data_IF_209801455680
#
_entry.id   IF_209801455680
#
_cell.length_a   1.000
_cell.length_b   1.000
_cell.length_c   1.000
_cell.angle_alpha   90.00
_cell.angle_beta   90.00
_cell.angle_gamma   90.00
#
_symmetry.space_group_name_H-M   'P 1'
#
loop_
_entity.id
_entity.type
_entity.pdbx_description
1 polymer ?
#
# COMPACT_ATOMS: atom_id res chain seq x y z
N UNK A 1 20.16 8.03 -18.52
CA UNK A 1 19.02 7.68 -18.43
C UNK A 1 18.29 8.76 -18.29
N UNK A 2 17.11 9.07 -19.00
CA UNK A 2 16.09 9.98 -18.75
C UNK A 2 15.53 9.51 -17.53
N UNK A 3 15.76 10.49 -16.62
CA UNK A 3 14.58 10.02 -15.00
C UNK A 3 13.18 10.45 -15.96
N UNK A 4 12.35 9.38 -15.93
CA UNK A 4 11.43 9.32 -15.62
C UNK A 4 10.56 9.68 -14.75
N UNK A 5 9.61 10.44 -14.67
CA UNK A 5 8.65 10.99 -13.65
C UNK A 5 7.71 9.89 -13.35
N UNK A 6 7.15 9.50 -11.80
CA UNK A 6 6.55 8.92 -11.15
C UNK A 6 4.62 8.48 -12.08
N UNK A 7 4.26 9.63 -13.19
CA UNK A 7 3.46 9.41 -14.02
C UNK A 7 4.19 9.11 -15.44
N UNK A 8 3.62 8.48 -16.08
CA UNK A 8 4.07 7.68 -17.27
C UNK A 8 3.27 7.80 -18.77
N UNK A 9 3.30 8.86 -19.47
CA UNK A 9 2.59 8.20 -20.53
C UNK A 9 3.02 7.31 -21.67
N UNK A 10 2.55 6.22 -21.87
CA UNK A 10 3.27 5.37 -23.17
C UNK A 10 2.66 4.11 -23.05
N UNK A 11 2.88 3.25 -24.33
CA UNK A 11 1.90 1.75 -24.42
C UNK A 11 2.68 0.96 -23.33
N UNK A 12 1.83 0.67 -22.27
CA UNK A 12 2.08 -0.51 -21.40
C UNK A 12 1.41 -1.61 -21.18
N UNK A 13 2.41 -2.86 -21.33
CA UNK A 13 1.60 -3.73 -21.04
C UNK A 13 1.57 -4.26 -19.21
N UNK A 14 0.08 -4.23 -18.89
CA UNK A 14 0.48 -4.55 -17.19
C UNK A 14 0.28 -5.75 -17.00
N UNK A 15 0.43 -6.07 -15.63
CA UNK A 15 0.79 -7.72 -14.95
C UNK A 15 -0.20 -8.95 -15.36
N UNK A 16 -1.15 -7.81 -15.42
CA UNK A 16 -2.63 -8.84 -16.01
C UNK A 16 -2.88 -9.50 -17.50
N UNK A 17 -1.91 -8.79 -18.00
CA UNK A 17 -1.57 -8.94 -19.58
C UNK A 17 -2.35 -8.13 -20.42
N UNK A 18 -3.48 -7.14 -19.45
CA UNK A 18 -3.60 -5.70 -20.56
C UNK A 18 -3.04 -4.77 -20.82
N UNK A 19 -3.52 -3.77 -21.85
CA UNK A 19 -2.48 -2.85 -22.48
C UNK A 19 -3.29 -1.78 -21.62
N UNK A 20 -1.83 -0.30 -21.38
CA UNK A 20 -2.29 0.62 -20.95
C UNK A 20 -1.74 2.05 -21.22
N UNK A 21 -1.98 2.76 -21.73
CA UNK A 21 -1.24 4.21 -22.55
C UNK A 21 -0.51 5.02 -20.81
N UNK A 22 -0.72 4.42 -19.79
CA UNK A 22 -0.21 5.26 -18.93
C UNK A 22 0.20 4.27 -17.76
N UNK A 23 1.08 4.59 -17.09
CA UNK A 23 0.98 4.00 -15.23
C UNK A 23 1.74 4.96 -14.66
N UNK A 24 1.18 4.11 -13.58
CA UNK A 24 1.99 4.90 -12.01
C UNK A 24 3.35 3.91 -11.70
N UNK A 25 4.49 4.61 -11.81
CA UNK A 25 6.21 4.09 -11.17
C UNK A 25 6.23 4.52 -9.84
N UNK A 26 6.15 3.53 -8.96
CA UNK A 26 6.41 3.86 -7.07
C UNK A 26 7.83 3.68 -7.30
N UNK A 27 8.65 2.93 -8.40
CA UNK A 27 10.28 3.03 -8.26
C UNK A 27 10.27 4.42 -8.32
N UNK A 28 9.98 5.86 -8.77
CA UNK A 28 10.43 6.86 -8.50
C UNK A 28 9.95 7.94 -7.45
N UNK A 29 9.36 6.88 -6.26
CA UNK A 29 9.64 7.30 -4.83
C UNK A 29 10.51 7.27 -4.38
N UNK A 30 11.08 8.05 -3.22
CA UNK A 30 12.14 8.32 -2.51
C UNK A 30 11.89 8.29 -0.85
N UNK A 31 12.49 8.27 0.42
CA UNK A 31 12.28 7.64 1.39
C UNK A 31 11.62 9.17 1.92
N UNK A 32 11.92 10.26 1.44
CA UNK A 32 10.69 11.43 1.62
C UNK A 32 9.77 11.79 1.28
N UNK A 33 9.18 11.09 0.23
CA UNK A 33 7.91 11.22 -0.20
C UNK A 33 7.10 9.52 1.12
N UNK A 34 8.07 8.60 1.04
CA UNK A 34 7.21 7.85 1.97
C UNK A 34 6.84 8.51 3.39
N UNK A 35 7.69 9.18 4.27
CA UNK A 35 7.80 10.01 5.56
C UNK A 35 7.11 10.78 5.19
N UNK A 36 6.67 11.74 4.40
CA UNK A 36 5.73 12.13 4.20
C UNK A 36 4.12 11.80 3.75
N UNK A 37 4.22 10.65 2.84
CA UNK A 37 2.52 10.11 3.18
C UNK A 37 2.35 8.96 4.45
N UNK A 38 3.21 8.71 4.99
CA UNK A 38 2.91 7.98 6.38
C UNK A 38 2.92 8.85 7.51
N UNK A 39 3.28 10.54 7.21
CA UNK A 39 2.50 11.26 8.27
C UNK A 39 1.33 11.91 7.75
N UNK A 40 0.75 11.84 6.66
CA UNK A 40 -0.15 12.14 6.18
C UNK A 40 -1.31 10.99 7.04
N UNK A 41 -1.15 9.89 6.89
CA UNK A 41 -1.53 8.71 7.15
C UNK A 41 -1.73 8.23 8.64
N UNK A 42 -0.51 9.05 9.41
CA UNK A 42 -0.69 8.74 10.72
C UNK A 42 -1.08 10.00 11.92
N UNK A 43 -0.75 11.02 11.22
CA UNK A 43 -1.44 12.42 11.66
C UNK A 43 -2.57 13.31 11.11
N UNK A 44 -2.48 13.62 9.81
CA UNK A 44 -3.47 13.97 9.01
C UNK A 44 -4.62 13.25 9.17
N UNK A 45 -4.95 12.18 8.95
CA UNK A 45 -5.97 11.15 9.24
C UNK A 45 -6.17 10.71 10.62
N UNK A 46 -5.33 10.83 11.16
CA UNK A 46 -5.27 10.36 12.60
C UNK A 46 -5.49 8.58 13.02
N UNK A 47 -4.88 8.02 11.27
CA UNK A 47 -5.08 6.50 11.44
C UNK A 47 -4.24 6.19 12.89
N UNK A 48 -5.00 5.55 13.71
CA UNK A 48 -4.04 4.41 14.59
C UNK A 48 -4.16 3.16 14.78
N UNK A 49 -2.72 2.46 14.59
CA UNK A 49 -2.69 0.73 14.49
C UNK A 49 -1.30 0.54 15.29
N UNK A 50 -1.77 -0.68 15.84
CA UNK A 50 -0.88 -1.18 16.78
C UNK A 50 0.45 -1.83 15.66
N UNK A 51 0.36 -2.25 14.61
CA UNK A 51 1.76 -2.74 13.98
C UNK A 51 1.29 -2.23 12.79
N UNK A 52 2.13 -2.49 11.72
CA UNK A 52 2.10 -2.22 10.42
C UNK A 52 3.15 -3.31 9.06
N UNK A 53 2.55 -4.05 8.14
CA UNK A 53 2.45 -4.93 7.89
C UNK A 53 2.66 -4.46 6.10
N UNK A 54 3.14 -4.98 5.44
CA UNK A 54 3.15 -4.49 3.88
C UNK A 54 2.73 -5.99 2.77
N UNK A 55 2.47 -5.20 1.98
CA UNK A 55 2.37 -6.85 0.80
C UNK A 55 3.45 -7.46 0.39
N UNK A 56 3.60 -8.69 0.28
CA UNK A 56 4.76 -9.39 -0.56
C UNK A 56 5.66 -9.74 0.04
N UNK A 57 6.98 -9.93 -0.44
CA UNK A 57 8.34 -9.67 0.05
C UNK A 57 9.01 -8.73 0.30
N UNK A 58 9.74 -8.51 1.35
CA UNK A 58 10.70 -7.29 1.07
C UNK A 58 11.34 -7.13 0.33
N UNK A 59 12.21 -8.07 -0.55
CA UNK A 59 13.00 -7.97 -1.79
C UNK A 59 11.95 -8.27 -3.29
N UNK A 60 11.80 -7.63 -4.04
CA UNK A 60 11.08 -8.42 -5.04
C UNK A 60 11.79 -9.13 -5.91
N UNK A 61 11.15 -9.77 -7.13
CA UNK A 61 12.19 -11.19 -8.21
C UNK A 61 13.23 -10.34 -9.04
N UNK A 62 13.43 -8.94 -8.73
CA UNK A 62 14.59 -8.26 -9.31
C UNK A 62 15.49 -7.81 -8.39
N UNK A 63 15.90 -7.76 -7.45
CA UNK A 63 16.74 -7.58 -6.24
C UNK A 63 16.37 -6.55 -5.79
N UNK A 64 15.61 -5.45 -5.96
CA UNK A 64 15.35 -4.57 -5.18
C UNK A 64 14.32 -4.02 -4.13
N UNK A 65 14.11 -3.80 -3.57
CA UNK A 65 13.60 -3.28 -1.95
C UNK A 65 12.01 -3.15 -2.77
N UNK A 66 11.30 -3.44 -2.07
CA UNK A 66 9.79 -3.24 -2.20
C UNK A 66 9.53 -2.04 -1.81
N UNK A 67 8.58 -1.45 -2.72
CA UNK A 67 8.04 0.21 -2.59
C UNK A 67 6.93 -0.28 -1.38
N UNK A 68 6.05 -1.17 -0.94
CA UNK A 68 5.41 -0.95 0.09
C UNK A 68 5.93 -1.41 1.34
N UNK A 69 7.32 -2.16 1.15
CA UNK A 69 8.37 -2.23 2.57
C UNK A 69 8.56 -0.98 2.81
N UNK A 70 9.18 -0.19 1.78
CA UNK A 70 10.10 1.12 2.30
C UNK A 70 8.70 2.29 2.83
N UNK A 71 7.09 2.16 2.52
CA UNK A 71 6.28 2.23 3.16
C UNK A 71 6.47 2.14 4.38
N UNK A 72 5.61 0.66 4.61
CA UNK A 72 6.13 -0.04 6.32
C UNK A 72 6.66 0.96 7.19
N UNK A 73 7.96 0.95 6.41
CA UNK A 73 9.41 1.58 7.47
C UNK A 73 9.25 2.92 7.69
N UNK A 74 8.54 3.78 6.72
CA UNK A 74 8.20 4.96 7.00
C UNK A 74 7.20 5.18 8.48
N UNK A 75 6.01 4.48 7.87
CA UNK A 75 5.05 4.48 9.01
C UNK A 75 5.40 3.07 10.71
N UNK A 76 6.51 2.71 10.44
CA UNK A 76 7.04 1.84 12.11
C UNK A 76 7.06 2.93 12.77
N UNK A 77 7.43 3.94 12.48
CA UNK A 77 7.37 5.29 13.83
C UNK A 77 6.13 5.49 14.34
N UNK A 78 5.22 5.39 13.75
CA UNK A 78 4.27 5.61 14.43
C UNK A 78 2.79 4.15 15.14
N UNK A 79 3.73 3.11 14.79
CA UNK A 79 3.15 2.46 15.21
C UNK A 79 3.11 2.24 17.56
N UNK A 80 1.72 1.48 17.91
CA UNK A 80 1.23 2.23 19.00
C UNK A 80 1.92 0.96 20.11
N UNK A 81 2.24 0.23 19.28
CA UNK A 81 3.05 -1.47 19.68
C UNK A 81 1.93 -2.35 20.62
N UNK A 82 0.86 -1.93 20.55
CA UNK A 82 -0.55 -2.66 21.08
C UNK A 82 -1.55 -2.91 20.25
N UNK A 83 -1.89 -4.37 20.17
CA UNK A 83 -3.28 -4.97 19.25
C UNK A 83 -4.15 -4.79 19.96
N UNK A 84 -4.91 -3.94 19.67
CA UNK A 84 -6.77 -4.01 19.83
C UNK A 84 -7.57 -3.65 19.17
N UNK A 85 -8.57 -3.78 19.24
CA UNK A 85 -9.73 -2.79 18.18
C UNK A 85 -9.37 -1.65 17.46
N UNK A 86 -9.01 -0.81 18.94
CA UNK A 86 -8.66 1.46 18.57
C UNK A 86 -7.32 0.84 18.28
N UNK A 87 -6.51 -0.01 17.77
CA UNK A 87 -4.81 -0.77 17.34
C UNK A 87 -5.01 -1.26 16.48
N UNK A 88 -5.33 -1.31 15.51
CA UNK A 88 -5.77 -2.40 14.81
C UNK A 88 -4.01 -2.80 13.92
N UNK A 89 -3.83 -3.96 13.18
CA UNK A 89 -3.15 -4.13 12.11
C UNK A 89 -3.43 -3.14 10.98
N UNK A 90 -2.07 -2.45 10.37
CA UNK A 90 -2.42 -1.87 9.28
C UNK A 90 -1.44 -2.73 8.07
N UNK A 91 -2.24 -3.21 7.30
CA UNK A 91 -1.41 -3.72 5.89
C UNK A 91 -1.26 -2.58 5.18
N UNK A 92 0.29 -2.35 4.19
CA UNK A 92 0.14 -1.66 3.39
C UNK A 92 0.18 -1.92 2.16
N UNK A 93 0.84 -1.56 0.94
CA UNK A 93 0.88 -1.14 -0.55
C UNK A 93 1.23 -0.07 -1.04
N UNK A 94 2.15 -0.62 -2.52
CA UNK A 94 1.93 1.51 -2.93
C UNK A 94 1.01 1.39 -3.96
N UNK A 95 0.17 0.31 -4.81
CA UNK A 95 -0.88 0.30 -5.91
C UNK A 95 -1.79 -0.89 -5.40
N UNK A 96 -2.84 -0.39 -5.65
CA UNK A 96 -4.23 -1.35 -5.47
C UNK A 96 -4.70 -1.47 -6.60
N UNK A 97 -4.53 -2.41 -7.42
CA UNK A 97 -4.96 -2.78 -8.52
C UNK A 97 -6.66 -3.28 -9.18
N UNK A 98 -6.42 -4.88 -8.35
CA UNK A 98 -7.21 -5.83 -8.37
C UNK A 98 -7.99 -6.30 -6.98
N UNK A 99 -6.79 -5.59 -6.24
CA UNK A 99 -6.83 -6.07 -4.29
C UNK A 99 -7.09 -7.54 -4.31
N UNK A 100 -5.77 -8.27 -5.10
CA UNK A 100 -5.54 -9.78 -5.08
C UNK A 100 -4.56 -9.81 -3.73
N UNK A 101 -3.48 -9.25 -3.60
CA UNK A 101 -2.43 -9.15 -3.25
C UNK A 101 -2.41 -8.88 -1.93
N UNK A 102 -3.21 -7.84 -1.99
CA UNK A 102 -3.79 -7.12 -0.10
C UNK A 102 -4.52 -8.26 0.75
N UNK A 103 -5.32 -8.67 -0.35
CA UNK A 103 -6.54 -10.31 0.47
C UNK A 103 -5.37 -11.37 0.47
N UNK A 104 -4.60 -11.65 0.24
CA UNK A 104 -3.51 -12.43 0.26
C UNK A 104 -3.03 -11.59 1.64
N UNK A 105 -2.37 -11.01 1.97
CA UNK A 105 -1.66 -10.30 3.28
C UNK A 105 -2.35 -10.36 4.58
N UNK A 106 -3.75 -10.18 3.80
CA UNK A 106 -5.14 -9.54 5.20
C UNK A 106 -4.91 -11.35 6.29
N UNK A 107 -5.60 -12.27 4.93
CA UNK A 107 -5.57 -13.83 5.49
C UNK A 107 -4.64 -14.46 6.12
N UNK A 108 -2.89 -13.98 5.76
CA UNK A 108 -2.08 -14.25 5.92
C UNK A 108 -2.00 -13.71 7.88
N UNK A 109 -2.25 -11.90 7.80
CA UNK A 109 -2.29 -11.45 9.07
C UNK A 109 -3.50 -12.38 9.89
N UNK A 110 -4.96 -12.60 9.50
CA UNK A 110 -5.93 -13.24 9.96
C UNK A 110 -5.06 -14.21 10.35
N UNK A 111 -4.46 -15.25 10.18
CA UNK A 111 -4.35 -16.21 10.31
C UNK A 111 -2.81 -16.17 11.95
N UNK A 112 -2.30 -15.29 11.13
CA UNK A 112 -0.68 -15.16 12.78
C UNK A 112 -1.21 -14.23 13.49
N UNK A 113 -2.39 -13.48 13.60
CA UNK A 113 -2.85 -12.61 14.34
C UNK A 113 -4.22 -12.97 15.02
N UNK A 114 -4.90 -14.29 15.20
CA UNK A 114 -6.33 -15.25 15.30
C UNK A 114 -6.62 -14.40 16.70
N UNK A 115 -5.10 -14.70 17.67
CA UNK A 115 -5.89 -14.83 19.19
C UNK A 115 -5.64 -13.40 19.76
N UNK A 116 -5.32 -12.51 18.66
CA UNK A 116 -5.00 -11.22 19.35
C UNK A 116 -6.72 -10.28 19.36
N UNK A 117 -7.49 -10.39 18.91
CA UNK A 117 -8.72 -9.73 18.71
C UNK A 117 -9.03 -8.56 18.36
N UNK A 118 -8.10 -8.15 17.18
CA UNK A 118 -7.93 -6.98 16.70
C UNK A 118 -8.54 -6.69 15.26
N UNK A 119 -9.27 -5.89 14.88
CA UNK A 119 -8.97 -5.37 13.34
C UNK A 119 -7.70 -5.42 11.97
N UNK A 120 -7.95 -5.52 10.99
CA UNK A 120 -7.25 -5.65 9.94
C UNK A 120 -7.75 -4.08 9.38
N UNK A 121 -6.68 -2.89 9.69
CA UNK A 121 -7.37 -2.14 8.23
C UNK A 121 -6.38 -2.01 7.22
N UNK A 122 -6.56 -1.80 5.72
CA UNK A 122 -5.66 -1.07 4.53
C UNK A 122 -5.26 0.02 4.17
N UNK A 123 -4.04 0.15 3.82
CA UNK A 123 -3.87 1.54 2.87
C UNK A 123 -2.79 1.46 2.26
N UNK A 124 -3.24 1.96 0.48
CA UNK A 124 -2.47 2.03 -0.43
C UNK A 124 -2.39 3.36 -0.49
N UNK A 125 -1.02 3.78 -1.12
CA UNK A 125 -0.90 4.87 -1.48
C UNK A 125 -1.68 5.52 -2.93
N UNK A 126 -1.53 4.65 -3.97
CA UNK A 126 -2.48 4.63 -4.85
C UNK A 126 -3.62 3.61 -5.43
N UNK A 127 -5.55 3.65 -5.80
CA UNK A 127 -6.10 2.84 -5.83
C UNK A 127 -6.43 3.17 -7.39
N UNK A 128 -6.35 1.84 -8.64
CA UNK A 128 -7.16 1.95 -9.62
C UNK A 128 -8.41 1.65 -9.52
N UNK A 129 -9.27 2.26 -8.82
CA UNK A 129 -10.69 1.93 -9.27
C UNK A 129 -11.00 2.07 -7.33
N UNK A 130 -12.40 1.49 -7.40
CA UNK A 130 -12.42 1.27 -5.82
C UNK A 130 -11.91 0.69 -5.19
N UNK A 131 -11.78 1.01 -3.94
CA UNK A 131 -10.79 0.64 -2.54
C UNK A 131 -12.19 -0.61 -2.11
N UNK A 132 -11.98 -2.25 -1.66
CA UNK A 132 -12.43 -2.59 -1.02
C UNK A 132 -12.61 -1.82 0.61
N UNK A 133 -14.03 -1.94 1.15
CA UNK A 133 -14.22 -1.30 2.57
C UNK A 133 -13.29 -1.27 3.53
N UNK A 134 -12.75 -1.96 4.01
CA UNK A 134 -11.51 -2.00 4.63
C UNK A 134 -10.12 -1.74 4.35
N UNK A 135 -10.08 -0.87 3.06
CA UNK A 135 -8.63 -0.33 2.32
C UNK A 135 -9.43 1.14 2.08
N UNK A 136 -8.16 2.14 2.27
CA UNK A 136 -8.19 3.12 2.07
C UNK A 136 -7.07 3.76 1.33
N UNK A 137 -6.94 4.62 0.37
CA UNK A 137 -6.79 4.81 -0.49
C UNK A 137 -5.63 6.43 -0.47
N UNK A 138 -4.93 7.03 -0.42
CA UNK A 138 -4.43 8.27 -0.51
C UNK A 138 -4.47 8.55 -1.49
N UNK A 139 -4.66 8.12 -2.55
CA UNK A 139 -5.09 8.82 -4.00
C UNK A 139 -5.99 7.57 -4.88
N UNK A 140 -6.83 8.17 -5.21
CA UNK A 140 -8.08 7.33 -5.53
C UNK A 140 -8.27 7.77 -7.28
N UNK A 141 -8.15 6.62 -7.92
CA UNK A 141 -8.53 7.37 -9.59
C UNK A 141 -10.09 6.91 -9.42
N UNK A 142 -10.52 7.37 -10.04
CA UNK A 142 -11.68 7.35 -10.45
C UNK A 142 -11.79 6.42 -11.88
N UNK A 143 -12.53 4.86 -11.71
CA UNK A 143 -13.17 4.44 -12.92
C UNK A 143 -13.94 5.08 -13.42
N UNK A 144 -13.54 5.47 -14.49
CA UNK A 144 -14.50 5.87 -15.35
C UNK A 144 -15.55 5.04 -16.60
N UNK A 145 -16.59 4.58 -15.80
CA UNK A 145 -17.35 3.62 -16.34
C UNK A 145 -17.64 4.13 -17.78
N UNK A 146 -17.38 4.03 -18.50
CA UNK A 146 -18.09 4.23 -20.34
C UNK A 146 -18.88 2.84 -20.66
#
# INVERSE_FOLDING_TARGET
MKKRGIFQLGNFELHSGKKSEWKIECDMLVEEDYKTLAHIVAKEWKLKFGLVMHVGAKVNYGGRIANSYEFKCALKQYETRTLSEQNPILIVDDVLTTGHSINEEKRVCEHIYDDCHCDIVGVVIFARGECPDWVKSIFQFERTVF
#
